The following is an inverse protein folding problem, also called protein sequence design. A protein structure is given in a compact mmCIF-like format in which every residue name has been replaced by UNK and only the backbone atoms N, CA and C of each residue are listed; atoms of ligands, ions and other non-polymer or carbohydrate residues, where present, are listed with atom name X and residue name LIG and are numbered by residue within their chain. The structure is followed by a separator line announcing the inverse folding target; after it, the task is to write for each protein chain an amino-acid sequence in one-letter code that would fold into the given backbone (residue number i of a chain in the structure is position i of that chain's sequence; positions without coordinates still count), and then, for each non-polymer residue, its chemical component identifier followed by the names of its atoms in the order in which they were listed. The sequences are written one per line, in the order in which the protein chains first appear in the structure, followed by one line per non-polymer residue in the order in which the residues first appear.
data_IF_392083253837
#
_entry.id   IF_392083253837
#
_cell.length_a   1.000
_cell.length_b   1.000
_cell.length_c   1.000
_cell.angle_alpha   90.00
_cell.angle_beta   90.00
_cell.angle_gamma   90.00
#
_symmetry.space_group_name_H-M   'P 1'
#
loop_
_entity.id
_entity.type
_entity.pdbx_description
1 polymer ?
#
# COMPACT_ATOMS: atom_id res chain seq x y z
N UNK A 1 3.22 17.17 6.99
CA UNK A 1 2.25 17.65 7.15
C UNK A 1 1.34 18.22 6.21
N UNK A 2 0.81 17.56 5.79
CA UNK A 2 -0.50 18.69 4.29
C UNK A 2 -0.61 20.11 4.82
N UNK A 3 0.16 20.67 3.81
CA UNK A 3 -0.20 22.33 3.81
C UNK A 3 -1.52 22.70 2.90
N UNK A 4 -2.54 22.86 4.08
CA UNK A 4 -4.11 22.88 3.38
C UNK A 4 -4.25 24.36 3.17
N UNK A 5 -2.68 25.56 3.35
CA UNK A 5 -3.04 27.05 3.05
C UNK A 5 -2.98 27.10 1.32
N UNK A 6 -2.76 25.95 0.59
CA UNK A 6 -1.92 26.46 -1.16
C UNK A 6 -3.03 25.31 -2.21
N UNK A 7 -4.36 24.62 -1.08
CA UNK A 7 -4.97 23.49 -2.31
C UNK A 7 -5.79 24.63 -2.73
N UNK A 8 -6.27 24.00 -3.94
CA UNK A 8 -7.75 24.87 -4.55
C UNK A 8 -8.42 24.20 -3.93
N UNK A 9 -9.94 24.95 -4.28
CA UNK A 9 -11.29 23.74 -4.37
C UNK A 9 -11.45 22.65 -5.39
N UNK A 10 -10.67 23.19 -6.26
CA UNK A 10 -10.55 22.26 -7.61
C UNK A 10 -9.90 20.60 -6.61
N UNK A 11 -8.48 20.67 -6.62
CA UNK A 11 -7.79 19.58 -6.03
C UNK A 11 -8.75 18.70 -5.37
N UNK A 12 -9.39 19.95 -3.76
CA UNK A 12 -9.85 18.84 -2.80
C UNK A 12 -11.13 18.28 -4.03
N UNK A 13 -11.71 18.64 -4.32
CA UNK A 13 -13.06 18.27 -5.11
C UNK A 13 -12.88 16.67 -6.14
N UNK A 14 -11.10 17.46 -6.85
CA UNK A 14 -10.60 15.49 -7.75
C UNK A 14 -10.43 14.64 -6.37
N UNK A 15 -9.38 14.74 -5.71
CA UNK A 15 -9.49 14.10 -4.20
C UNK A 15 -10.52 13.39 -3.87
N UNK A 16 -11.78 14.28 -3.79
CA UNK A 16 -12.69 13.69 -3.09
C UNK A 16 -13.42 12.48 -4.31
N UNK A 17 -13.28 12.69 -5.37
CA UNK A 17 -14.01 12.03 -6.20
C UNK A 17 -13.30 10.94 -6.72
N UNK A 18 -11.85 11.11 -6.66
CA UNK A 18 -11.32 9.38 -6.24
C UNK A 18 -10.93 8.71 -5.05
N UNK A 19 -11.43 9.68 -3.73
CA UNK A 19 -11.37 8.23 -3.25
C UNK A 19 -13.42 8.20 -2.81
N UNK A 20 -14.00 8.31 -3.05
CA UNK A 20 -15.93 8.26 -3.06
C UNK A 20 -16.05 6.90 -3.29
N UNK A 21 -15.48 6.40 -4.42
CA UNK A 21 -15.91 4.40 -4.84
C UNK A 21 -15.02 3.75 -3.64
N UNK A 22 -13.90 4.06 -2.84
CA UNK A 22 -13.10 3.34 -2.32
C UNK A 22 -13.63 2.26 -1.01
N UNK A 23 -13.58 1.27 -1.03
CA UNK A 23 -13.84 0.18 0.49
C UNK A 23 -13.44 1.03 1.51
N UNK A 24 -14.05 0.54 3.07
CA UNK A 24 -13.32 1.48 4.21
C UNK A 24 -12.44 0.40 4.39
N UNK A 25 -11.77 -0.51 3.80
CA UNK A 25 -10.48 -1.24 3.74
C UNK A 25 -9.26 -0.49 3.03
N UNK A 26 -9.74 0.35 1.97
CA UNK A 26 -8.81 0.95 0.85
C UNK A 26 -8.72 2.31 1.52
N UNK A 27 -9.71 2.82 2.32
CA UNK A 27 -9.80 3.85 3.00
C UNK A 27 -8.73 3.79 4.20
N UNK A 28 -8.49 2.87 4.82
CA UNK A 28 -7.49 2.62 6.01
C UNK A 28 -6.35 2.81 4.95
N UNK A 29 -6.21 1.71 4.01
CA UNK A 29 -5.03 1.61 3.50
C UNK A 29 -4.03 2.86 2.87
N UNK A 30 -5.52 3.71 2.44
CA UNK A 30 -4.73 4.95 1.84
C UNK A 30 -4.56 5.72 3.24
N UNK A 31 -4.93 6.00 4.30
CA UNK A 31 -3.94 6.12 5.46
C UNK A 31 -3.13 5.57 5.87
N UNK A 32 -2.50 4.81 5.44
CA UNK A 32 -1.55 4.10 6.14
C UNK A 32 -0.28 4.81 4.75
N UNK A 33 -0.35 4.66 3.17
CA UNK A 33 0.45 5.05 2.32
C UNK A 33 0.30 6.47 2.74
N UNK A 34 -0.23 7.24 2.99
CA UNK A 34 0.10 8.93 3.35
C UNK A 34 0.86 8.84 4.63
N UNK A 35 0.93 8.01 5.51
CA UNK A 35 2.10 7.57 6.57
C UNK A 35 3.33 7.32 5.90
N UNK A 36 3.71 6.44 4.93
CA UNK A 36 4.86 6.06 4.54
C UNK A 36 5.18 7.20 3.48
N UNK A 37 4.46 7.68 2.60
CA UNK A 37 4.59 8.09 1.38
C UNK A 37 4.56 9.73 1.69
N UNK A 38 4.14 10.02 2.32
CA UNK A 38 4.50 12.05 3.34
C UNK A 38 4.08 12.79 1.62
N UNK A 39 3.03 12.37 1.02
CA UNK A 39 2.59 13.83 0.20
C UNK A 39 2.61 15.19 0.37
N UNK A 40 2.33 15.93 -0.12
CA UNK A 40 2.22 17.33 0.14
C UNK A 40 0.97 18.19 -0.20
N UNK A 41 0.35 17.41 -0.84
CA UNK A 41 -0.63 18.04 -1.55
C UNK A 41 -1.50 17.01 -1.89
N UNK A 42 -2.80 17.75 -2.27
CA UNK A 42 -3.98 16.66 -2.05
C UNK A 42 -3.94 15.94 -3.83
N UNK A 43 -3.79 16.32 -4.65
CA UNK A 43 -2.97 15.91 -6.08
C UNK A 43 -1.94 14.76 -5.79
N UNK A 44 -1.09 14.62 -4.74
CA UNK A 44 -0.51 13.70 -4.57
C UNK A 44 -1.37 12.17 -4.07
N UNK A 45 -2.30 13.17 -3.38
CA UNK A 45 -2.88 12.07 -2.00
C UNK A 45 -4.05 11.35 -3.17
N UNK A 46 -4.21 11.80 -4.19
CA UNK A 46 -4.98 11.58 -5.17
C UNK A 46 -4.21 10.53 -6.32
N UNK A 47 -3.52 10.91 -6.71
CA UNK A 47 -2.09 10.06 -7.22
C UNK A 47 -2.14 8.86 -6.50
N UNK A 48 -1.77 8.71 -5.50
CA UNK A 48 -1.70 7.46 -4.28
C UNK A 48 -3.06 6.37 -4.24
N UNK A 49 -4.09 7.62 -4.09
CA UNK A 49 -5.20 6.87 -3.98
C UNK A 49 -5.34 5.39 -5.35
N UNK A 50 -5.64 6.21 -6.45
CA UNK A 50 -5.81 5.90 -8.12
C UNK A 50 -4.64 4.78 -8.28
N UNK A 51 -3.00 4.70 -7.53
CA UNK A 51 -2.38 3.70 -7.49
C UNK A 51 -2.39 2.73 -6.22
N UNK A 52 -3.42 2.29 -5.51
CA UNK A 52 -3.74 1.59 -3.90
C UNK A 52 -2.71 0.33 -4.46
N UNK A 53 -2.99 -0.28 -5.44
CA UNK A 53 -2.22 -1.78 -6.09
C UNK A 53 -1.03 -1.77 -6.02
N UNK A 54 -0.39 -0.60 -5.76
CA UNK A 54 1.42 -0.86 -5.39
C UNK A 54 1.64 -0.82 -4.72
N UNK A 55 0.82 -1.04 -3.17
CA UNK A 55 1.12 -1.11 -2.06
C UNK A 55 0.57 -2.34 -1.49
N UNK A 56 1.41 -2.81 -0.51
CA UNK A 56 0.81 -4.71 0.32
C UNK A 56 0.91 -3.67 1.57
N UNK A 57 -0.43 -3.99 2.20
CA UNK A 57 -0.71 -3.34 3.57
C UNK A 57 -1.94 -4.86 4.73
N UNK A 58 -0.59 -5.04 5.51
CA UNK A 58 -1.15 -6.02 6.80
C UNK A 58 -2.34 -4.76 7.76
N UNK A 59 -3.60 -4.60 7.28
CA UNK A 59 -4.42 -3.82 8.43
C UNK A 59 -3.38 -4.74 9.92
N UNK A 60 -3.50 -3.87 10.71
CA UNK A 60 -3.54 -4.14 12.42
C UNK A 60 -2.24 -5.31 12.58
N UNK A 61 -1.13 -5.30 11.78
CA UNK A 61 -0.40 -5.97 12.15
C UNK A 61 0.94 -5.06 12.61
N UNK A 62 1.57 -5.01 13.75
CA UNK A 62 2.80 -3.68 14.30
C UNK A 62 3.57 -4.53 14.98
N UNK A 63 3.74 -6.07 14.73
CA UNK A 63 5.09 -6.52 14.86
C UNK A 63 4.98 -7.64 14.02
N UNK A 64 6.43 -8.02 13.65
CA UNK A 64 7.34 -8.81 12.68
C UNK A 64 5.69 -10.29 12.74
N UNK A 65 5.91 -10.63 14.44
CA UNK A 65 5.05 -11.76 14.64
C UNK A 65 3.68 -11.30 14.23
N UNK A 66 2.70 -10.55 13.95
CA UNK A 66 1.40 -9.99 13.66
C UNK A 66 1.75 -9.77 11.99
N UNK A 67 2.63 -9.64 11.51
CA UNK A 67 2.83 -9.18 9.78
C UNK A 67 2.98 -10.12 9.11
N UNK A 68 4.23 -11.82 9.47
CA UNK A 68 4.14 -12.99 9.20
C UNK A 68 2.84 -13.87 9.05
N UNK A 69 1.74 -13.63 10.54
CA UNK A 69 0.38 -13.78 11.04
C UNK A 69 -0.31 -13.81 9.50
N UNK A 70 -0.47 -12.36 9.32
CA UNK A 70 -1.13 -11.77 8.52
C UNK A 70 -0.59 -12.17 6.88
N UNK A 71 0.62 -12.22 6.92
CA UNK A 71 1.11 -12.74 5.49
C UNK A 71 0.75 -14.32 5.14
N UNK A 72 0.60 -15.34 6.10
CA UNK A 72 0.42 -16.67 6.17
C UNK A 72 -1.42 -16.63 5.68
N UNK A 73 -2.31 -16.45 7.10
CA UNK A 73 -3.31 -16.66 6.98
C UNK A 73 -4.49 -15.90 6.39
N UNK A 74 -4.16 -14.68 5.61
CA UNK A 74 -5.13 -13.73 5.39
C UNK A 74 -4.74 -12.84 4.03
N UNK A 75 -3.10 -12.81 3.50
CA UNK A 75 -2.74 -12.02 2.76
C UNK A 75 -3.57 -13.05 1.17
N UNK A 76 -3.96 -14.78 0.93
CA UNK A 76 -4.76 -15.10 0.05
C UNK A 76 -3.25 -15.53 -0.82
N UNK A 77 -2.10 -15.62 -0.06
CA UNK A 77 -0.97 -16.01 -0.53
C UNK A 77 -0.20 -17.72 -0.91
N UNK A 78 -0.87 -18.02 0.37
CA UNK A 78 -0.47 -19.31 0.75
C UNK A 78 -1.72 -20.21 0.86
N UNK A 79 -1.77 -21.60 0.67
CA UNK A 79 -2.99 -22.23 1.21
C UNK A 79 -2.76 -22.95 2.50
N UNK A 80 -3.24 -21.83 3.79
CA UNK A 80 -3.35 -22.05 5.14
C UNK A 80 -3.66 -23.39 6.03
N UNK A 81 -3.14 -24.03 6.25
CA UNK A 81 -3.32 -25.34 7.29
C UNK A 81 -3.46 -24.98 8.79
N UNK A 82 -4.36 -24.59 9.13
CA UNK A 82 -4.60 -24.22 10.86
C UNK A 82 -3.88 -25.54 11.66
N UNK A 83 -3.93 -26.50 11.02
CA UNK A 83 -3.51 -28.32 11.81
C UNK A 83 -2.14 -27.41 12.11
N UNK A 84 -1.15 -26.83 11.34
CA UNK A 84 0.10 -26.57 11.18
C UNK A 84 0.64 -25.30 12.19
N UNK A 85 -0.40 -24.25 12.34
CA UNK A 85 -0.55 -22.99 13.17
C UNK A 85 1.00 -22.81 14.16
N UNK A 86 1.21 -23.89 14.75
CA UNK A 86 2.21 -24.27 15.86
C UNK A 86 3.55 -23.96 15.55
N UNK A 87 3.54 -24.65 14.16
CA UNK A 87 4.85 -24.64 13.56
C UNK A 87 5.49 -23.96 12.64
N UNK A 88 4.64 -22.82 12.64
CA UNK A 88 4.81 -22.06 11.86
C UNK A 88 5.54 -20.60 12.48
N UNK A 89 6.93 -20.35 12.16
CA UNK A 89 7.75 -19.43 12.89
C UNK A 89 6.97 -17.98 11.95
N UNK A 90 6.21 -17.36 12.91
CA UNK A 90 5.50 -16.26 11.87
C UNK A 90 6.66 -14.92 12.23
N UNK A 91 7.34 -15.22 13.43
CA UNK A 91 8.08 -13.64 13.89
C UNK A 91 9.25 -14.07 12.85
N UNK A 92 10.11 -15.01 12.77
CA UNK A 92 10.97 -14.98 11.91
C UNK A 92 10.98 -14.63 10.26
N UNK A 93 9.32 -15.18 9.65
CA UNK A 93 9.02 -14.98 8.67
C UNK A 93 8.96 -13.87 7.83
N UNK A 94 7.78 -13.11 9.41
CA UNK A 94 7.98 -11.89 8.68
C UNK A 94 8.95 -10.75 9.04
N UNK A 95 10.33 -10.94 10.18
CA UNK A 95 11.43 -10.60 9.94
C UNK A 95 11.98 -10.52 8.80
N UNK A 96 12.16 -11.53 7.89
CA UNK A 96 12.71 -11.97 6.61
C UNK A 96 12.27 -11.46 5.88
N UNK A 97 10.67 -11.39 5.64
CA UNK A 97 10.33 -10.06 4.20
C UNK A 97 10.29 -8.88 4.51
N UNK A 98 9.63 -8.33 6.00
CA UNK A 98 10.02 -6.88 5.86
C UNK A 98 11.82 -6.42 5.86
N UNK A 99 12.83 -7.48 6.03
CA UNK A 99 13.87 -6.55 5.58
C UNK A 99 14.21 -7.04 4.01
N UNK A 100 13.38 -7.51 3.29
CA UNK A 100 13.35 -7.41 2.03
C UNK A 100 12.41 -6.81 1.10
N UNK A 101 11.38 -5.84 2.13
CA UNK A 101 10.42 -4.93 1.53
C UNK A 101 10.72 -3.99 1.91
N UNK A 102 10.32 -2.37 1.10
CA UNK A 102 10.08 -1.42 1.64
C UNK A 102 9.41 -0.55 1.93
N UNK A 103 9.14 -0.82 3.29
CA UNK A 103 8.07 -1.12 4.32
C UNK A 103 8.10 -0.26 5.50
N UNK A 104 7.31 -0.22 6.49
CA UNK A 104 7.20 0.70 8.23
C UNK A 104 5.71 -0.04 8.38
N UNK A 105 5.78 0.04 10.05
CA UNK A 105 4.77 0.05 10.56
C UNK A 105 4.44 1.49 10.94
N UNK A 106 2.73 1.63 10.86
CA UNK A 106 2.09 2.67 11.15
C UNK A 106 1.16 2.57 12.36
N UNK A 107 0.38 3.09 12.87
CA UNK A 107 -0.89 3.22 13.98
C UNK A 107 -2.26 2.29 12.96
N UNK A 108 -1.80 1.75 11.46
CA UNK A 108 -2.90 1.51 10.61
C UNK A 108 -2.16 -0.15 10.29
N UNK A 109 -1.10 -0.63 10.90
CA UNK A 109 -0.80 -1.75 10.78
C UNK A 109 0.47 -1.45 9.82
N UNK A 110 0.66 -2.66 9.00
CA UNK A 110 2.49 -3.10 7.93
C UNK A 110 2.13 -2.26 6.80
N UNK A 111 2.98 -1.51 6.24
CA UNK A 111 2.34 -0.99 4.60
C UNK A 111 4.13 -1.09 4.16
N UNK A 112 3.34 -1.56 2.98
CA UNK A 112 5.08 -1.81 2.02
C UNK A 112 4.82 -1.59 0.43
N UNK A 113 5.45 -0.23 -0.42
CA UNK A 113 5.53 -0.44 -1.60
C UNK A 113 5.62 -1.33 -1.97
N UNK A 114 5.56 -1.76 -3.62
CA UNK A 114 5.89 -3.07 -4.30
C UNK A 114 5.88 -2.61 -5.50
N UNK A 115 5.69 -0.99 -5.88
CA UNK A 115 5.74 -0.58 -6.99
C UNK A 115 7.07 -0.59 -8.04
N UNK A 116 7.53 -0.69 -9.20
CA UNK A 116 9.08 -0.36 -10.16
C UNK A 116 9.00 1.18 -10.27
N UNK A 117 8.55 1.90 -10.00
CA UNK A 117 8.54 3.26 -9.82
C UNK A 117 9.36 3.86 -8.66
N UNK A 118 9.59 5.20 -8.79
CA UNK A 118 10.03 5.92 -7.50
C UNK A 118 8.78 6.02 -6.69
N UNK A 119 8.37 6.45 -5.47
CA UNK A 119 7.81 6.72 -5.04
C UNK A 119 7.08 8.23 -5.41
N UNK A 120 7.66 9.20 -5.98
CA UNK A 120 7.87 10.64 -6.14
C UNK A 120 7.25 10.14 -8.03
N UNK A 121 7.37 9.50 -8.49
CA UNK A 121 6.79 9.45 -9.99
C UNK A 121 5.91 9.53 -9.61
N UNK A 122 5.38 8.00 -8.64
CA UNK A 122 3.48 7.77 -8.68
C UNK A 122 2.83 8.96 -7.89
N UNK A 123 3.80 9.97 -7.13
CA UNK A 123 3.10 11.12 -6.69
C UNK A 123 2.44 12.03 -7.27
N UNK A 124 3.71 12.19 -7.95
CA UNK A 124 3.70 13.34 -9.58
C UNK A 124 2.61 12.84 -10.58
N UNK A 125 1.99 11.94 -10.88
CA UNK A 125 1.03 11.21 -11.49
C UNK A 125 1.90 11.02 -12.69
N UNK A 126 3.45 10.38 -12.82
CA UNK A 126 4.17 9.79 -13.71
C UNK A 126 2.84 8.68 -14.51
N UNK A 127 3.27 9.23 -15.44
CA UNK A 127 2.62 7.80 -16.65
C UNK A 127 2.65 6.14 -16.11
N UNK A 128 1.27 6.19 -15.77
CA UNK A 128 1.30 4.73 -16.06
C UNK A 128 0.98 4.36 -17.27
N UNK A 129 1.45 4.79 -18.27
CA UNK A 129 0.97 4.60 -19.67
C UNK A 129 1.17 3.05 -19.94
N UNK A 130 0.29 2.13 -20.03
CA UNK A 130 0.47 1.20 -20.72
C UNK A 130 1.16 0.52 -20.97
N UNK A 131 2.27 0.05 -20.62
CA UNK A 131 2.89 -1.15 -21.39
C UNK A 131 2.15 -1.99 -21.19
N UNK A 132 1.49 -2.25 -22.54
CA UNK A 132 0.63 -3.40 -23.02
C UNK A 132 2.35 -3.78 -23.78
N UNK A 133 2.58 -5.28 -22.71
CA UNK A 133 4.05 -6.01 -23.72
C UNK A 133 3.20 -6.51 -24.68
N UNK A 134 3.53 -5.56 -25.84
CA UNK A 134 2.91 -6.74 -27.00
C UNK A 134 3.15 -7.91 -27.46
N UNK A 135 2.06 -8.57 -27.70
CA UNK A 135 2.61 -9.93 -27.81
C UNK A 135 3.57 -10.24 -29.03
N UNK A 136 4.63 -10.92 -28.29
CA UNK A 136 6.09 -11.35 -29.11
C UNK A 136 5.22 -12.58 -29.27
N UNK A 137 4.55 -12.56 -31.05
CA UNK A 137 4.07 -13.99 -31.96
C UNK A 137 5.68 -13.67 -32.06
N UNK A 138 6.31 -15.36 -32.06
CA UNK A 138 6.83 -16.30 -33.51
C UNK A 138 7.20 -17.26 -32.78
#
# INVERSE_FOLDING_TARGET
MLDMEYETLSDLNELAEATDGLSNADMEKLGAVVMLAKPKSAAQIKNLAENLDLFDFAPGAHSPAEYGKYMIQQSGRFDYDENLDAFYDYEKYGTERMNAEDGMFTDRGYIAYKGYYSMEEVMNGGRSSHMVMGGLSR
#
